data_IF_141446813076
#
_entry.id   IF_141446813076
#
_cell.length_a   1.000
_cell.length_b   1.000
_cell.length_c   1.000
_cell.angle_alpha   90.00
_cell.angle_beta   90.00
_cell.angle_gamma   90.00
#
_symmetry.space_group_name_H-M   'P 1'
#
loop_
_entity.id
_entity.type
_entity.pdbx_description
1 polymer ?
#
# COMPACT_ATOMS: atom_id res chain seq x y z
N UNK A 1 -33.93 -41.27 18.33
CA UNK A 1 -32.40 -41.98 18.22
C UNK A 1 -31.12 -41.50 18.48
N UNK A 2 -30.47 -41.50 19.98
CA UNK A 2 -29.65 -41.01 20.28
C UNK A 2 -28.37 -41.72 20.06
N UNK A 3 -27.13 -40.72 19.21
CA UNK A 3 -25.90 -41.69 19.47
C UNK A 3 -25.14 -40.85 19.68
N UNK A 4 -24.55 -41.31 20.81
CA UNK A 4 -23.07 -41.21 21.55
C UNK A 4 -22.47 -40.03 20.95
N UNK A 5 -22.31 -39.12 21.90
CA UNK A 5 -21.42 -37.97 21.94
C UNK A 5 -20.36 -38.20 23.25
N UNK A 6 -19.59 -39.43 22.70
CA UNK A 6 -18.84 -40.07 24.12
C UNK A 6 -17.10 -40.13 22.83
N UNK A 7 -16.28 -38.78 22.61
CA UNK A 7 -14.83 -39.15 21.80
C UNK A 7 -14.29 -37.89 21.71
N UNK A 8 -14.90 -36.85 22.70
CA UNK A 8 -14.24 -35.78 22.94
C UNK A 8 -13.14 -35.51 23.85
N UNK A 9 -12.85 -36.76 24.76
CA UNK A 9 -11.87 -36.53 25.98
C UNK A 9 -10.93 -37.44 25.73
N UNK A 10 -9.86 -37.26 24.87
CA UNK A 10 -8.21 -37.53 25.38
C UNK A 10 -7.85 -35.84 25.22
N UNK A 11 -7.71 -35.04 26.66
CA UNK A 11 -7.27 -34.47 27.21
C UNK A 11 -5.88 -34.20 26.33
N UNK A 12 -5.10 -32.96 25.14
CA UNK A 12 -3.99 -32.81 25.14
C UNK A 12 -3.59 -31.24 24.70
N UNK A 13 -4.58 -30.25 24.69
CA UNK A 13 -3.63 -29.02 24.93
C UNK A 13 -5.02 -28.20 25.63
N UNK A 14 -4.90 -28.02 27.21
CA UNK A 14 -5.44 -26.89 27.67
C UNK A 14 -4.49 -25.37 27.55
N UNK A 15 -5.18 -25.12 26.30
CA UNK A 15 -4.38 -23.62 26.37
C UNK A 15 -4.74 -22.04 26.87
N UNK A 16 -5.25 -22.89 28.44
CA UNK A 16 -5.65 -21.28 28.84
C UNK A 16 -4.99 -20.91 29.65
N UNK A 17 -4.03 -21.41 30.30
CA UNK A 17 -3.06 -21.16 31.55
C UNK A 17 -1.53 -20.60 30.19
N UNK A 18 -1.27 -20.58 29.55
CA UNK A 18 -0.36 -20.34 28.69
C UNK A 18 -0.10 -18.41 28.06
N UNK A 19 -1.08 -17.75 29.13
CA UNK A 19 -1.19 -16.51 28.62
C UNK A 19 0.15 -15.66 28.98
N UNK A 20 1.14 -16.28 29.78
CA UNK A 20 2.33 -15.07 30.57
C UNK A 20 3.38 -15.91 30.27
N UNK A 21 3.62 -16.68 29.37
CA UNK A 21 5.08 -17.38 29.62
C UNK A 21 5.86 -16.90 28.28
N UNK A 22 6.92 -16.08 28.51
CA UNK A 22 7.58 -15.93 27.61
C UNK A 22 7.63 -17.09 26.55
N UNK A 23 8.19 -16.79 24.99
CA UNK A 23 7.81 -17.89 24.11
C UNK A 23 8.81 -18.46 24.17
N UNK A 24 8.81 -19.75 24.90
CA UNK A 24 10.03 -21.09 24.53
C UNK A 24 10.27 -21.39 23.29
N UNK A 25 11.15 -20.53 22.60
CA UNK A 25 11.40 -20.94 20.79
C UNK A 25 12.53 -22.35 21.11
N UNK A 26 11.59 -23.44 21.25
CA UNK A 26 12.55 -24.81 20.96
C UNK A 26 13.32 -24.57 19.93
N UNK A 27 14.57 -24.33 20.34
CA UNK A 27 15.19 -24.44 18.85
C UNK A 27 16.18 -25.74 19.06
N UNK A 28 16.17 -26.73 18.10
CA UNK A 28 16.41 -28.30 17.77
C UNK A 28 18.15 -28.37 18.17
N UNK A 29 18.60 -28.32 18.92
CA UNK A 29 20.24 -28.40 18.97
C UNK A 29 20.49 -29.43 17.67
N UNK A 30 20.94 -29.55 16.93
CA UNK A 30 22.09 -29.68 15.57
C UNK A 30 23.05 -30.79 16.31
N UNK A 31 23.68 -30.09 17.08
CA UNK A 31 25.32 -30.72 17.32
C UNK A 31 24.37 -32.28 18.07
N UNK A 32 23.69 -32.62 18.85
CA UNK A 32 23.55 -33.64 19.00
C UNK A 32 23.19 -35.01 17.91
N UNK A 33 23.60 -34.63 16.94
CA UNK A 33 23.33 -35.86 15.52
C UNK A 33 24.60 -35.34 14.36
N UNK A 34 24.65 -36.65 14.12
CA UNK A 34 26.05 -36.27 12.18
C UNK A 34 25.40 -35.00 11.42
N UNK A 35 26.42 -34.63 11.03
CA UNK A 35 26.09 -33.61 9.68
C UNK A 35 24.98 -34.23 8.85
N UNK A 36 25.30 -35.23 8.47
CA UNK A 36 24.19 -35.46 7.28
C UNK A 36 23.21 -36.00 7.95
N UNK A 37 22.78 -36.78 9.38
CA UNK A 37 21.57 -36.34 9.83
C UNK A 37 21.23 -35.05 9.61
N UNK A 38 21.81 -34.21 10.34
CA UNK A 38 21.54 -32.53 10.89
C UNK A 38 20.77 -32.31 8.93
N UNK A 39 21.12 -32.21 8.17
CA UNK A 39 21.02 -31.95 6.88
C UNK A 39 19.70 -32.77 6.61
N UNK A 40 19.85 -33.89 6.90
CA UNK A 40 18.65 -34.72 6.24
C UNK A 40 16.84 -34.23 7.51
N UNK A 41 17.30 -34.01 8.52
CA UNK A 41 16.49 -33.41 9.33
C UNK A 41 15.86 -32.01 9.00
N UNK A 42 16.93 -30.84 8.83
CA UNK A 42 16.68 -29.62 8.53
C UNK A 42 15.54 -29.80 7.14
N UNK A 43 16.18 -31.09 6.06
CA UNK A 43 15.13 -30.70 5.09
C UNK A 43 14.10 -31.25 5.05
N UNK A 44 13.47 -32.40 6.11
CA UNK A 44 12.38 -32.76 6.47
C UNK A 44 11.75 -31.53 7.02
N UNK A 45 12.12 -30.73 8.18
CA UNK A 45 11.64 -29.41 8.52
C UNK A 45 11.05 -28.47 7.56
N UNK A 46 11.57 -28.00 6.87
CA UNK A 46 11.41 -27.50 5.88
C UNK A 46 10.25 -27.96 4.72
N UNK A 47 10.60 -29.34 4.50
CA UNK A 47 9.32 -29.84 3.69
C UNK A 47 7.75 -29.67 4.92
N UNK A 48 8.05 -30.11 6.47
CA UNK A 48 6.83 -29.57 7.36
C UNK A 48 6.67 -28.46 7.04
N UNK A 49 7.29 -27.49 7.48
CA UNK A 49 6.86 -25.76 7.81
C UNK A 49 5.99 -25.49 6.39
N UNK A 50 6.99 -25.89 4.98
CA UNK A 50 6.20 -25.33 3.35
C UNK A 50 4.82 -25.84 3.68
N UNK A 51 4.57 -26.79 4.07
CA UNK A 51 3.23 -27.46 3.94
C UNK A 51 2.21 -26.78 5.33
N UNK A 52 2.90 -26.41 6.33
CA UNK A 52 2.42 -25.55 7.32
C UNK A 52 1.93 -24.35 6.89
N UNK A 53 2.39 -23.97 6.35
CA UNK A 53 2.43 -22.12 5.87
C UNK A 53 1.84 -22.17 5.00
N UNK A 54 1.88 -23.14 3.82
CA UNK A 54 0.64 -23.09 2.53
C UNK A 54 -1.22 -23.40 3.39
N UNK A 55 -1.08 -24.26 4.19
CA UNK A 55 -1.84 -24.74 5.02
C UNK A 55 -2.39 -23.79 5.45
N UNK A 56 -1.66 -22.81 6.34
CA UNK A 56 -2.07 -21.46 6.84
C UNK A 56 -2.51 -20.38 6.28
N UNK A 57 -2.13 -19.97 4.73
CA UNK A 57 -2.46 -19.28 3.91
C UNK A 57 -3.71 -19.55 3.09
N UNK A 58 -3.86 -21.12 2.62
CA UNK A 58 -5.11 -21.59 2.69
C UNK A 58 -6.23 -21.23 3.72
N UNK A 59 -6.03 -21.63 4.58
CA UNK A 59 -6.80 -21.48 5.78
C UNK A 59 -7.34 -19.90 5.81
N UNK A 60 -6.63 -18.76 5.45
CA UNK A 60 -6.43 -17.66 5.71
C UNK A 60 -7.73 -17.08 4.43
N UNK A 61 -7.71 -17.81 2.88
CA UNK A 61 -8.67 -17.41 1.65
C UNK A 61 -10.32 -18.04 2.27
N UNK A 62 -10.34 -19.15 2.51
CA UNK A 62 -11.60 -19.68 3.14
C UNK A 62 -11.88 -19.17 4.35
N UNK A 63 -10.81 -18.30 5.46
CA UNK A 63 -11.55 -17.58 6.37
C UNK A 63 -12.38 -16.39 5.77
N UNK A 64 -11.64 -15.99 4.64
CA UNK A 64 -12.00 -14.45 3.88
C UNK A 64 -13.51 -14.63 3.64
N UNK A 65 -13.36 -16.07 2.79
CA UNK A 65 -14.67 -16.54 1.69
C UNK A 65 -15.98 -16.94 2.90
N UNK A 66 -15.70 -17.74 3.66
CA UNK A 66 -16.57 -17.58 5.35
C UNK A 66 -16.92 -16.33 5.57
N UNK A 67 -16.06 -15.71 5.99
CA UNK A 67 -16.37 -14.16 6.56
C UNK A 67 -17.39 -13.62 5.49
N UNK A 68 -17.05 -13.34 4.39
CA UNK A 68 -17.79 -13.07 3.23
C UNK A 68 -19.44 -13.31 2.91
N UNK A 69 -19.66 -14.68 3.60
CA UNK A 69 -21.07 -15.05 3.46
C UNK A 69 -21.80 -14.22 3.82
N UNK A 70 -23.14 -13.94 2.83
CA UNK A 70 -24.15 -12.68 3.16
C UNK A 70 -24.78 -13.40 4.91
N UNK A 71 -25.10 -12.34 5.52
CA UNK A 71 -25.55 -11.95 6.85
C UNK A 71 -25.22 -12.71 8.10
N UNK A 72 -24.06 -13.32 7.51
CA UNK A 72 -22.92 -13.70 8.75
C UNK A 72 -22.61 -12.47 9.91
N UNK A 73 -22.62 -12.12 10.96
CA UNK A 73 -22.23 -11.00 11.81
C UNK A 73 -20.75 -11.26 11.85
N UNK A 74 -20.61 -10.35 12.22
CA UNK A 74 -18.29 -10.56 12.45
C UNK A 74 -18.10 -11.41 14.12
N UNK A 75 -19.17 -11.38 14.82
CA UNK A 75 -18.83 -11.77 15.68
C UNK A 75 -19.44 -13.06 16.20
N UNK A 76 -20.26 -13.35 15.44
CA UNK A 76 -20.80 -15.39 14.89
C UNK A 76 -20.05 -15.88 14.50
N UNK A 77 -18.74 -14.85 13.00
CA UNK A 77 -17.78 -16.02 12.10
C UNK A 77 -17.01 -16.34 13.15
N UNK A 78 -16.48 -15.42 14.19
CA UNK A 78 -15.34 -15.32 15.12
C UNK A 78 -15.60 -16.77 15.87
N UNK A 79 -16.86 -17.01 16.59
CA UNK A 79 -17.58 -17.78 17.30
C UNK A 79 -17.50 -18.84 16.36
N UNK A 80 -18.36 -18.83 15.33
CA UNK A 80 -17.98 -20.23 14.32
C UNK A 80 -16.48 -20.79 14.17
N UNK A 81 -15.64 -19.97 13.75
CA UNK A 81 -14.14 -20.16 13.71
C UNK A 81 -13.52 -20.93 15.16
N UNK A 82 -13.70 -20.45 15.85
CA UNK A 82 -13.49 -21.12 17.34
C UNK A 82 -14.35 -22.23 17.62
N UNK A 83 -15.53 -22.39 17.30
CA UNK A 83 -16.10 -23.50 17.79
C UNK A 83 -15.40 -25.07 16.74
N UNK A 84 -15.33 -24.40 15.67
CA UNK A 84 -15.22 -25.72 14.81
C UNK A 84 -13.33 -25.91 14.44
N UNK A 85 -12.63 -25.36 15.24
CA UNK A 85 -10.77 -25.42 14.85
C UNK A 85 -10.46 -25.06 16.14
N UNK A 86 -11.05 -24.51 17.23
CA UNK A 86 -9.86 -23.91 18.56
C UNK A 86 -9.41 -22.80 18.10
N UNK A 87 -9.51 -22.20 17.12
CA UNK A 87 -9.02 -20.72 16.99
C UNK A 87 -9.09 -19.73 17.81
N UNK A 88 -8.10 -18.78 18.25
CA UNK A 88 -8.43 -17.56 18.77
C UNK A 88 -8.89 -16.77 17.76
N UNK A 89 -9.72 -15.81 18.29
CA UNK A 89 -9.25 -14.17 17.74
C UNK A 89 -8.59 -13.80 16.31
N UNK A 90 -7.40 -13.85 17.68
CA UNK A 90 -5.72 -13.75 16.90
C UNK A 90 -5.48 -14.17 15.63
N UNK A 91 -5.16 -15.73 15.91
CA UNK A 91 -4.98 -16.48 15.03
C UNK A 91 -6.39 -16.63 13.87
N UNK A 92 -7.32 -16.05 13.74
CA UNK A 92 -8.31 -15.78 12.70
C UNK A 92 -8.02 -14.81 11.72
N UNK A 93 -7.64 -13.87 12.45
CA UNK A 93 -7.08 -12.58 12.03
C UNK A 93 -5.55 -12.39 11.36
N UNK A 94 -5.05 -13.14 11.99
CA UNK A 94 -3.59 -13.15 11.42
C UNK A 94 -3.64 -13.98 10.40
N UNK A 95 -4.48 -15.24 10.05
CA UNK A 95 -4.08 -16.05 8.92
C UNK A 95 -4.81 -15.35 7.56
N UNK A 96 -6.22 -14.65 7.71
CA UNK A 96 -6.75 -13.92 7.18
C UNK A 96 -5.70 -12.53 6.87
N UNK A 97 -4.96 -11.74 7.50
CA UNK A 97 -4.27 -10.94 7.41
C UNK A 97 -3.48 -11.52 5.98
N UNK A 98 -2.77 -12.48 6.37
CA UNK A 98 -1.47 -12.69 5.50
C UNK A 98 -2.08 -13.55 4.28
N UNK A 99 -3.55 -14.12 3.73
CA UNK A 99 -3.82 -14.18 2.59
C UNK A 99 -4.19 -13.14 2.11
N UNK A 100 -4.55 -11.39 2.70
CA UNK A 100 -4.76 -10.60 1.68
C UNK A 100 -3.69 -9.74 1.34
N UNK A 101 -2.56 -9.94 2.37
CA UNK A 101 -1.60 -8.94 2.22
C UNK A 101 -0.43 -9.55 1.04
N UNK A 102 0.03 -11.22 1.38
CA UNK A 102 0.56 -11.91 0.42
C UNK A 102 0.33 -12.51 -1.09
N UNK A 103 -0.59 -12.35 -1.38
CA UNK A 103 -1.24 -13.00 -2.82
C UNK A 103 -1.55 -14.06 -2.88
N UNK A 104 -1.23 -15.09 -3.53
CA UNK A 104 -0.90 -16.34 -3.99
C UNK A 104 0.37 -17.18 -3.29
N UNK A 105 0.32 -18.13 -2.82
CA UNK A 105 1.26 -18.96 -2.29
C UNK A 105 2.30 -19.07 -3.20
N UNK A 106 3.43 -18.24 -2.70
CA UNK A 106 4.66 -18.58 -4.13
C UNK A 106 5.62 -19.20 -3.34
N UNK A 107 6.58 -20.57 -3.77
CA UNK A 107 7.63 -21.23 -3.17
C UNK A 107 8.27 -20.19 -2.12
N UNK A 108 8.50 -18.27 -2.68
CA UNK A 108 9.27 -17.48 -2.40
C UNK A 108 8.65 -17.08 -1.16
N UNK A 109 6.87 -17.26 -0.20
CA UNK A 109 6.86 -17.02 0.86
C UNK A 109 7.01 -17.95 1.26
N UNK A 110 8.16 -19.05 1.15
CA UNK A 110 8.41 -20.15 1.93
C UNK A 110 9.92 -19.53 3.09
N UNK A 111 10.34 -18.72 2.19
CA UNK A 111 11.52 -18.03 2.78
C UNK A 111 11.37 -16.46 3.84
N UNK A 112 10.37 -16.57 4.20
CA UNK A 112 9.87 -15.76 5.57
C UNK A 112 8.88 -16.38 6.83
N UNK A 113 9.74 -15.68 7.58
CA UNK A 113 9.60 -16.85 8.54
C UNK A 113 7.84 -16.65 9.27
N UNK A 114 7.36 -17.58 10.06
CA UNK A 114 5.70 -17.17 10.76
C UNK A 114 5.47 -15.69 11.32
N UNK A 115 6.23 -15.54 11.80
CA UNK A 115 6.41 -14.42 12.67
C UNK A 115 6.38 -13.36 12.20
N UNK A 116 7.66 -13.41 11.32
CA UNK A 116 7.77 -12.24 10.06
C UNK A 116 6.52 -11.87 9.29
N UNK A 117 5.89 -12.86 8.79
CA UNK A 117 4.84 -12.89 7.96
C UNK A 117 3.95 -12.50 8.82
N UNK A 118 3.04 -12.87 10.01
CA UNK A 118 2.14 -12.34 10.35
C UNK A 118 2.13 -10.44 10.87
N UNK A 119 3.75 -10.45 11.52
CA UNK A 119 3.97 -9.10 12.16
C UNK A 119 4.08 -8.26 10.72
N UNK A 120 4.43 -8.78 9.26
CA UNK A 120 3.87 -7.67 8.38
C UNK A 120 2.61 -7.56 7.86
N UNK A 121 2.08 -8.54 7.87
CA UNK A 121 0.64 -8.27 7.27
C UNK A 121 -0.24 -7.30 8.07
N UNK A 122 0.35 -7.21 9.50
CA UNK A 122 -0.85 -6.39 10.53
C UNK A 122 -1.26 -5.31 9.75
N UNK A 123 -2.65 -4.61 10.12
CA UNK A 123 -2.78 -3.47 9.51
C UNK A 123 -2.45 -2.18 9.72
N UNK A 124 -1.17 -2.02 10.96
CA UNK A 124 -0.68 -1.36 11.27
C UNK A 124 0.73 -1.23 10.76
N UNK A 125 0.86 -1.78 10.23
CA UNK A 125 1.92 -1.73 9.28
C UNK A 125 1.85 -1.10 7.89
N UNK A 126 2.84 -0.21 7.38
CA UNK A 126 3.04 0.36 6.40
C UNK A 126 2.85 -0.33 4.62
N UNK A 127 2.45 -0.03 3.98
CA UNK A 127 2.31 -0.50 2.73
C UNK A 127 3.69 -0.59 1.86
N UNK A 128 4.47 0.16 2.34
CA UNK A 128 5.69 0.54 1.54
C UNK A 128 6.73 -0.59 2.71
N UNK A 129 6.66 -0.61 3.71
CA UNK A 129 7.06 -1.50 3.97
C UNK A 129 6.72 -3.54 3.58
N UNK A 130 6.09 -3.53 3.66
CA UNK A 130 4.94 -4.47 3.28
C UNK A 130 5.82 -4.70 1.42
N UNK A 131 5.84 -4.04 0.86
CA UNK A 131 6.72 -3.90 -0.65
C UNK A 131 7.81 -3.98 -0.75
N UNK A 132 8.90 -3.68 -0.17
CA UNK A 132 10.04 -3.66 0.56
C UNK A 132 10.68 -5.21 0.75
N UNK A 133 9.58 -5.50 2.29
CA UNK A 133 9.92 -7.22 2.35
C UNK A 133 9.41 -8.04 0.87
N UNK A 134 8.47 -7.84 -0.18
CA UNK A 134 8.04 -8.43 -0.93
C UNK A 134 9.11 -8.48 -2.14
N UNK A 135 10.12 -7.61 -2.06
CA UNK A 135 11.18 -7.57 -2.84
C UNK A 135 12.00 -8.04 -2.44
N UNK A 136 12.35 -8.17 -1.45
CA UNK A 136 13.43 -9.16 -0.30
C UNK A 136 13.40 -10.92 -0.95
N UNK A 137 11.69 -10.80 -0.99
CA UNK A 137 11.83 -12.36 -1.00
C UNK A 137 11.77 -12.82 -2.65
N UNK A 138 11.60 -11.63 -3.42
CA UNK A 138 11.19 -11.62 -5.08
C UNK A 138 13.54 -11.64 -5.05
N UNK A 139 13.57 -11.37 -4.72
CA UNK A 139 15.46 -11.51 -4.72
C UNK A 139 15.80 -12.77 -3.91
N UNK A 140 15.46 -13.71 -3.34
CA UNK A 140 15.57 -14.96 -2.57
C UNK A 140 16.14 -14.75 -1.73
N UNK A 141 15.84 -13.56 -0.59
CA UNK A 141 16.27 -13.16 0.60
C UNK A 141 15.75 -13.73 1.23
N UNK A 142 15.87 -14.29 2.74
CA UNK A 142 15.13 -14.37 3.58
C UNK A 142 14.73 -13.48 4.93
N UNK A 143 13.24 -13.85 5.27
CA UNK A 143 12.94 -12.58 5.78
C UNK A 143 13.22 -13.05 7.74
N UNK A 144 13.83 -12.67 8.36
CA UNK A 144 14.04 -13.18 9.81
C UNK A 144 12.30 -12.14 10.60
N UNK A 145 12.71 -12.89 11.72
CA UNK A 145 11.62 -11.97 12.66
C UNK A 145 11.95 -10.78 12.86
N UNK A 146 13.62 -10.79 13.10
CA UNK A 146 13.95 -9.54 13.72
C UNK A 146 13.89 -8.48 12.48
N UNK A 147 14.54 -9.00 11.02
CA UNK A 147 14.43 -8.47 9.94
C UNK A 147 13.41 -7.30 8.96
N UNK A 148 11.98 -8.70 9.79
CA UNK A 148 10.68 -7.86 9.58
C UNK A 148 10.64 -6.76 10.62
N UNK A 149 11.23 -6.59 12.15
CA UNK A 149 10.57 -5.34 12.68
C UNK A 149 11.45 -4.13 12.54
N UNK A 150 12.89 -4.47 11.58
CA UNK A 150 13.75 -3.36 11.24
C UNK A 150 13.19 -2.47 9.91
N UNK A 151 12.62 -3.49 9.44
CA UNK A 151 11.86 -2.83 8.18
C UNK A 151 10.44 -2.26 8.71
N UNK A 152 9.79 -2.68 9.35
CA UNK A 152 8.56 -2.10 9.69
C UNK A 152 9.01 -0.53 10.25
N UNK A 153 9.42 -0.57 11.38
CA UNK A 153 10.27 0.65 11.98
C UNK A 153 10.83 1.78 11.57
N UNK A 154 11.93 1.12 10.48
CA UNK A 154 12.52 1.74 9.50
C UNK A 154 11.28 3.06 8.60
N UNK A 155 10.43 1.97 7.86
CA UNK A 155 9.25 2.68 7.21
C UNK A 155 7.90 4.07 8.19
N UNK A 156 7.79 3.25 9.19
CA UNK A 156 7.20 4.31 10.19
C UNK A 156 7.71 5.71 10.52
N UNK A 157 9.22 5.56 10.71
CA UNK A 157 9.75 6.74 11.12
C UNK A 157 9.76 7.58 9.97
N UNK A 158 10.06 7.13 8.65
CA UNK A 158 10.13 7.64 7.48
C UNK A 158 8.91 8.58 7.09
N UNK A 159 7.66 7.61 7.12
CA UNK A 159 5.88 8.35 7.68
C UNK A 159 6.11 9.48 8.30
N UNK A 160 6.55 8.78 9.79
CA UNK A 160 6.37 9.89 10.53
C UNK A 160 7.18 11.51 10.71
N UNK A 161 8.22 11.20 9.88
CA UNK A 161 8.89 12.59 9.19
C UNK A 161 8.20 12.90 8.62
N UNK A 162 7.81 12.50 7.45
CA UNK A 162 7.08 12.82 5.98
C UNK A 162 6.05 13.95 6.52
N UNK A 163 4.97 13.18 7.93
CA UNK A 163 4.31 13.70 8.28
C UNK A 163 3.84 15.53 8.98
N UNK A 164 5.46 15.05 10.15
CA UNK A 164 5.63 16.36 10.87
C UNK A 164 6.57 17.62 9.55
N UNK A 165 6.74 17.10 8.15
CA UNK A 165 7.64 17.69 7.37
C UNK A 165 6.12 18.89 6.80
N UNK A 166 5.03 17.82 6.53
CA UNK A 166 3.45 18.40 6.19
C UNK A 166 3.15 19.45 6.75
N UNK A 167 3.37 19.04 8.34
CA UNK A 167 2.65 20.03 8.83
C UNK A 167 3.33 21.09 9.08
N UNK A 168 4.90 20.92 8.82
CA UNK A 168 5.73 22.82 8.76
C UNK A 168 5.22 23.08 7.80
N UNK A 169 5.17 22.71 6.30
CA UNK A 169 4.96 23.26 5.14
C UNK A 169 3.46 23.68 5.39
N UNK A 170 2.48 23.05 5.91
CA UNK A 170 1.24 23.54 6.02
C UNK A 170 1.44 24.62 7.41
N UNK A 171 2.05 24.95 8.25
CA UNK A 171 2.31 26.43 9.21
C UNK A 171 3.05 27.43 8.85
N UNK A 172 3.79 26.97 7.54
CA UNK A 172 4.50 28.11 6.71
C UNK A 172 3.58 28.57 5.27
N UNK A 173 2.66 27.52 4.61
CA UNK A 173 1.84 28.08 3.74
C UNK A 173 0.73 29.19 4.35
N UNK A 174 0.28 28.38 5.63
CA UNK A 174 -1.02 29.43 6.15
C UNK A 174 -0.29 31.15 6.88
N UNK A 175 1.05 30.97 7.39
CA UNK A 175 2.07 32.03 7.45
C UNK A 175 1.86 33.76 6.52
N UNK A 176 2.01 32.59 5.03
CA UNK A 176 2.39 33.31 4.10
C UNK A 176 0.98 33.78 3.63
N UNK A 177 -0.20 33.00 3.60
CA UNK A 177 -1.53 33.58 3.22
C UNK A 177 -1.58 34.88 4.20
N UNK A 178 -1.67 34.78 5.56
CA UNK A 178 -2.09 35.83 6.68
C UNK A 178 -0.93 36.59 6.46
N UNK A 179 -0.09 36.84 6.04
CA UNK A 179 0.88 37.90 5.89
C UNK A 179 0.47 38.42 4.62
N UNK A 180 -0.12 37.59 3.51
CA UNK A 180 -0.75 38.32 2.09
C UNK A 180 -1.57 39.51 2.40
N UNK A 181 -2.61 38.48 3.44
CA UNK A 181 -3.25 39.01 3.53
C UNK A 181 -3.76 40.77 4.55
N UNK A 182 -2.74 40.56 5.53
CA UNK A 182 -2.37 41.64 6.40
C UNK A 182 -2.02 42.85 5.80
N UNK A 183 -0.87 42.62 4.34
CA UNK A 183 -0.37 43.50 3.47
C UNK A 183 -1.26 43.95 2.74
N UNK A 184 -2.06 43.31 2.12
CA UNK A 184 -3.56 43.64 1.27
C UNK A 184 -4.24 44.34 1.59
N UNK A 185 -4.60 44.19 3.31
CA UNK A 185 -5.58 44.98 4.10
C UNK A 185 -5.00 46.52 4.55
N UNK A 186 -3.49 46.12 4.39
CA UNK A 186 -2.92 47.69 5.22
C UNK A 186 -2.54 48.48 3.93
N UNK A 187 -2.46 48.06 2.59
CA UNK A 187 -2.46 48.45 1.10
C UNK A 187 -4.15 49.73 1.16
N UNK A 188 -5.07 48.72 1.03
CA UNK A 188 -6.10 49.07 0.98
C UNK A 188 -6.61 50.42 1.74
N UNK A 189 -6.37 50.14 3.50
CA UNK A 189 -7.03 51.14 4.06
C UNK A 189 -5.70 52.52 4.07
N UNK A 190 -4.29 52.05 3.89
CA UNK A 190 -3.81 53.69 2.56
C UNK A 190 -4.28 54.31 1.76
N UNK A 191 -5.11 53.16 0.70
CA UNK A 191 -5.61 53.98 -0.21
C UNK A 191 -6.65 54.65 -0.06
N UNK A 192 -7.62 54.25 1.26
CA UNK A 192 -8.58 54.81 1.66
C UNK A 192 -8.16 56.24 2.33
N UNK A 193 -7.42 56.11 3.04
CA UNK A 193 -6.89 57.27 3.92
C UNK A 193 -6.50 58.17 3.10
N UNK A 194 -6.18 57.99 1.43
CA UNK A 194 -5.68 58.84 0.37
C UNK A 194 -6.50 59.31 -0.18
N UNK A 195 -7.92 58.79 -0.27
CA UNK A 195 -8.99 58.91 -0.89
C UNK A 195 -9.96 60.12 0.15
N UNK A 196 -9.89 59.66 1.36
CA UNK A 196 -10.55 60.17 2.22
C UNK A 196 -10.27 61.86 2.98
N UNK A 197 -8.79 61.67 2.18
CA UNK A 197 -8.06 63.04 2.68
C UNK A 197 -8.69 63.89 2.22
N UNK A 198 -9.58 65.30 2.86
CA UNK A 198 -10.30 66.31 1.99
C UNK A 198 -9.05 66.83 1.41
N UNK A 199 -9.25 67.06 0.30
CA UNK A 199 -8.44 67.38 -1.25
C UNK A 199 -8.16 69.00 -0.25
N UNK A 200 -6.75 68.65 -0.14
CA UNK A 200 -5.92 69.95 0.47
C UNK A 200 -5.98 70.56 -1.26
N UNK A 201 -6.62 71.52 -1.03
CA UNK A 201 -6.76 72.97 -2.29
C UNK A 201 -5.46 73.23 -2.55
N UNK A 202 -4.28 72.92 -3.04
CA UNK A 202 -3.29 72.74 -2.35
C UNK A 202 -3.20 74.51 -3.03
N UNK A 203 -2.52 74.71 -1.88
CA UNK A 203 -1.88 76.57 -1.99
C UNK A 203 -0.64 76.54 -3.19
N UNK A 204 0.19 75.38 -3.77
CA UNK A 204 1.23 75.30 -4.17
C UNK A 204 1.39 74.03 -5.02
N UNK A 205 1.88 74.32 -6.20
CA UNK A 205 1.67 73.17 -7.34
C UNK A 205 2.94 71.95 -6.68
N UNK A 206 3.56 72.69 -5.91
CA UNK A 206 5.14 71.72 -5.96
C UNK A 206 4.14 70.67 -4.59
N UNK A 207 3.58 70.51 -4.10
CA UNK A 207 2.76 69.99 -3.08
C UNK A 207 2.13 68.40 -3.79
N UNK A 208 1.64 68.77 -4.63
CA UNK A 208 0.70 68.00 -5.83
C UNK A 208 1.76 67.33 -6.35
N UNK A 209 3.10 67.81 -6.80
CA UNK A 209 4.01 66.99 -7.77
C UNK A 209 4.50 66.13 -6.57
N UNK A 210 4.68 66.37 -5.02
CA UNK A 210 5.06 65.33 -4.10
C UNK A 210 4.15 64.43 -4.03
N UNK A 211 2.68 64.36 -3.74
CA UNK A 211 1.71 63.62 -3.62
C UNK A 211 1.77 62.79 -4.66
N UNK A 212 1.96 63.25 -6.34
CA UNK A 212 2.05 61.76 -7.50
C UNK A 212 3.11 61.51 -7.33
N UNK A 213 4.23 61.85 -6.89
CA UNK A 213 5.93 60.90 -6.41
C UNK A 213 4.87 59.99 -5.79
N UNK A 214 4.88 60.53 -4.72
CA UNK A 214 4.64 59.44 -3.72
C UNK A 214 3.53 58.26 -3.69
N UNK A 215 2.54 58.79 -4.35
CA UNK A 215 1.75 57.46 -5.29
C UNK A 215 2.24 56.83 -6.17
N UNK A 216 3.25 57.68 -7.33
CA UNK A 216 3.74 56.77 -8.07
C UNK A 216 4.41 55.50 -7.11
N UNK A 217 5.21 55.93 -6.36
CA UNK A 217 6.60 54.90 -5.79
C UNK A 217 5.77 54.09 -4.85
N UNK A 218 4.77 54.13 -4.67
CA UNK A 218 3.44 53.10 -3.24
C UNK A 218 3.18 52.04 -4.76
N UNK A 219 2.71 52.66 -5.78
CA UNK A 219 1.76 51.44 -6.62
C UNK A 219 2.64 50.45 -7.18
N UNK A 220 4.53 51.25 -7.66
CA UNK A 220 5.24 50.67 -7.87
C UNK A 220 6.27 49.55 -7.29
N UNK A 221 5.94 49.86 -5.85
CA UNK A 221 6.11 49.06 -4.80
C UNK A 221 4.86 47.53 -4.62
N UNK A 222 3.73 48.43 -4.84
CA UNK A 222 2.78 47.07 -4.83
C UNK A 222 3.04 46.22 -5.62
N UNK A 223 3.37 46.77 -6.98
CA UNK A 223 3.17 45.52 -8.63
C UNK A 223 4.75 44.85 -8.07
N UNK A 224 5.95 45.27 -7.27
CA UNK A 224 6.83 44.51 -7.31
C UNK A 224 6.22 42.97 -6.51
N UNK A 225 5.61 43.33 -5.35
CA UNK A 225 5.14 42.51 -4.46
C UNK A 225 4.26 41.32 -4.74
N UNK A 226 3.28 41.92 -6.04
CA UNK A 226 2.40 41.10 -6.57
C UNK A 226 3.16 40.22 -7.59
N UNK A 227 4.40 40.77 -7.78
CA UNK A 227 5.16 40.09 -9.13
C UNK A 227 6.05 38.97 -8.05
N UNK A 228 6.58 38.99 -6.95
CA UNK A 228 7.10 38.45 -6.01
C UNK A 228 6.23 37.60 -5.54
N UNK A 229 5.30 37.85 -4.96
CA UNK A 229 3.86 36.63 -4.68
C UNK A 229 3.55 35.97 -5.90
N UNK A 230 3.62 36.26 -6.66
CA UNK A 230 2.71 35.74 -8.03
C UNK A 230 4.13 34.71 -8.45
N UNK A 231 5.86 35.13 -8.32
CA UNK A 231 6.41 34.11 -8.36
C UNK A 231 6.88 32.67 -7.38
N UNK A 232 6.49 33.18 -5.90
CA UNK A 232 6.50 32.22 -5.30
C UNK A 232 5.49 31.11 -5.01
N UNK A 233 4.25 31.70 -6.08
CA UNK A 233 2.99 31.02 -5.53
C UNK A 233 3.05 30.34 -7.53
N UNK A 234 3.59 30.83 -8.08
CA UNK A 234 4.68 29.60 -9.43
C UNK A 234 5.32 28.50 -9.05
N UNK A 235 6.17 28.88 -7.76
CA UNK A 235 7.42 28.08 -7.93
C UNK A 235 6.63 26.97 -6.54
N UNK A 236 5.45 27.41 -6.17
CA UNK A 236 4.84 26.12 -5.37
C UNK A 236 3.92 25.29 -6.03
N UNK A 237 3.30 26.38 -7.07
CA UNK A 237 2.60 24.86 -7.67
C UNK A 237 3.22 24.39 -8.43
N UNK A 238 4.44 24.59 -9.03
CA UNK A 238 5.90 23.79 -9.70
C UNK A 238 6.16 22.75 -9.03
N UNK A 239 6.57 22.96 -7.73
CA UNK A 239 6.69 21.60 -7.09
C UNK A 239 5.59 20.75 -6.41
N UNK A 240 4.77 20.77 -6.51
CA UNK A 240 3.51 20.52 -6.09
C UNK A 240 3.41 19.65 -7.86
N UNK A 241 3.30 19.81 -8.71
CA UNK A 241 3.10 19.33 -9.56
C UNK A 241 4.20 17.93 -9.79
N UNK A 242 5.58 18.91 -10.04
CA UNK A 242 6.57 17.17 -9.72
C UNK A 242 6.18 16.35 -8.62
N UNK A 243 5.77 17.02 -7.77
CA UNK A 243 5.30 15.90 -7.06
C UNK A 243 4.28 14.65 -7.04
N UNK A 244 3.16 15.66 -7.99
CA UNK A 244 1.94 14.58 -8.31
C UNK A 244 3.30 13.96 -9.92
N UNK A 245 3.31 14.65 -10.84
CA UNK A 245 3.67 13.74 -11.66
C UNK A 245 4.79 12.07 -10.63
N UNK A 246 5.57 12.89 -10.07
CA UNK A 246 6.68 11.73 -9.41
C UNK A 246 5.73 10.43 -8.91
N UNK A 247 4.41 11.02 -8.01
CA UNK A 247 3.67 10.05 -7.52
C UNK A 247 2.66 9.04 -9.02
N UNK A 248 1.98 9.67 -9.90
CA UNK A 248 2.07 8.79 -10.84
C UNK A 248 2.67 8.42 -11.61
N UNK A 249 3.70 8.91 -12.11
CA UNK A 249 4.94 7.46 -12.07
C UNK A 249 5.06 6.82 -11.34
N UNK A 250 5.19 6.63 -10.04
CA UNK A 250 5.31 5.74 -9.01
C UNK A 250 4.39 4.41 -9.14
N UNK A 251 2.87 5.27 -9.45
CA UNK A 251 1.61 4.36 -9.75
C UNK A 251 1.62 3.54 -10.83
N UNK A 252 2.43 4.15 -12.12
CA UNK A 252 2.36 3.62 -13.34
C UNK A 252 3.30 2.81 -13.11
N UNK A 253 4.56 2.85 -12.52
CA UNK A 253 6.14 1.73 -12.66
C UNK A 253 5.10 0.58 -11.70
N UNK A 254 4.37 1.02 -10.70
CA UNK A 254 4.02 -0.45 -9.84
C UNK A 254 2.64 -0.81 -11.03
N UNK A 255 1.94 -0.28 -11.80
CA UNK A 255 1.42 -0.99 -12.60
C UNK A 255 1.62 -1.93 -13.26
N UNK A 256 2.24 -1.23 -13.82
CA UNK A 256 3.58 -2.19 -15.23
C UNK A 256 4.46 -3.29 -14.37
N UNK A 257 4.93 -2.89 -13.46
CA UNK A 257 5.56 -4.11 -12.91
C UNK A 257 4.64 -5.21 -11.99
N UNK A 258 3.71 -4.62 -11.93
CA UNK A 258 2.39 -6.02 -11.67
C UNK A 258 2.10 -6.36 -12.93
N UNK A 259 1.75 -5.67 -13.88
CA UNK A 259 1.59 -6.43 -15.11
C UNK A 259 2.58 -7.23 -15.93
N UNK A 260 4.03 -7.06 -15.91
CA UNK A 260 4.86 -7.89 -15.80
C UNK A 260 5.36 -9.05 -15.05
N UNK A 261 5.08 -8.98 -14.12
CA UNK A 261 4.97 -10.08 -13.29
C UNK A 261 3.93 -11.11 -13.65
N UNK A 262 2.74 -10.56 -13.81
CA UNK A 262 1.68 -11.16 -13.97
C UNK A 262 2.12 -12.06 -15.47
N UNK A 263 2.47 -11.37 -16.18
CA UNK A 263 3.01 -11.80 -17.62
C UNK A 263 3.53 -12.86 -17.81
N UNK A 264 4.73 -12.69 -16.80
CA UNK A 264 5.90 -13.51 -16.67
C UNK A 264 5.34 -15.02 -16.10
N UNK A 265 4.65 -15.11 -15.62
CA UNK A 265 3.96 -16.13 -14.43
C UNK A 265 2.76 -16.88 -15.60
N UNK A 266 2.28 -16.31 -16.10
CA UNK A 266 1.37 -16.73 -17.14
C UNK A 266 2.34 -17.30 -18.12
N UNK A 267 3.13 -16.45 -18.45
CA UNK A 267 4.31 -17.53 -19.85
C UNK A 267 4.83 -19.00 -19.11
N UNK A 268 5.46 -18.66 -18.04
CA UNK A 268 6.02 -20.13 -17.37
C UNK A 268 4.25 -21.16 -17.36
N UNK A 269 3.13 -20.83 -17.09
CA UNK A 269 2.13 -21.65 -16.69
C UNK A 269 2.25 -22.46 -18.39
N UNK A 270 2.13 -21.38 -19.55
CA UNK A 270 1.92 -21.56 -20.77
C UNK A 270 3.34 -22.77 -21.31
N UNK A 271 4.45 -22.31 -21.01
CA UNK A 271 5.44 -23.53 -21.72
C UNK A 271 5.05 -24.59 -20.82
N UNK A 272 5.04 -24.65 -19.51
CA UNK A 272 4.60 -25.78 -18.35
C UNK A 272 3.47 -26.74 -19.39
N UNK A 273 2.40 -26.49 -19.87
CA UNK A 273 1.37 -26.63 -20.10
C UNK A 273 1.96 -27.71 -21.65
N UNK A 274 2.39 -26.50 -22.19
CA UNK A 274 3.00 -26.79 -23.61
C UNK A 274 3.88 -27.79 -23.79
N UNK A 275 4.96 -27.75 -22.66
CA UNK A 275 5.85 -28.78 -22.76
C UNK A 275 5.83 -30.39 -23.08
N UNK A 276 6.50 -30.77 -23.99
CA UNK A 276 6.54 -32.03 -24.22
C UNK A 276 5.58 -33.14 -23.40
N UNK A 277 6.36 -33.25 -22.24
CA UNK A 277 5.58 -34.20 -21.60
C UNK A 277 4.39 -33.42 -20.78
N UNK A 278 4.01 -32.84 -20.56
CA UNK A 278 2.54 -32.01 -20.06
C UNK A 278 1.47 -32.73 -21.65
N UNK A 279 1.74 -32.86 -22.13
CA UNK A 279 1.35 -32.56 -24.32
C UNK A 279 0.96 -34.15 -24.08
N UNK A 280 2.06 -35.38 -23.88
CA UNK A 280 2.27 -36.74 -23.80
C UNK A 280 0.68 -37.19 -22.40
N UNK A 281 1.00 -36.08 -21.00
CA UNK A 281 0.57 -36.17 -20.51
C UNK A 281 -1.76 -36.33 -20.44
N UNK A 282 -1.83 -35.20 -21.59
CA UNK A 282 -2.86 -34.79 -21.79
C UNK A 282 -3.48 -35.45 -22.88
N UNK A 283 -2.92 -36.11 -23.64
CA UNK A 283 -3.07 -37.52 -24.45
C UNK A 283 -3.39 -38.39 -23.85
N UNK A 284 -3.32 -39.12 -22.82
CA UNK A 284 -3.70 -39.88 -21.78
C UNK A 284 -4.86 -39.43 -20.75
N UNK A 285 -5.50 -38.65 -20.79
CA UNK A 285 -6.43 -37.76 -20.10
C UNK A 285 -7.61 -38.26 -20.09
N UNK A 286 -8.64 -39.17 -19.81
CA UNK A 286 -10.28 -39.61 -20.27
C UNK A 286 -11.10 -38.18 -19.66
N UNK A 287 -12.14 -38.30 -20.60
CA UNK A 287 -13.19 -36.87 -20.31
C UNK A 287 -13.34 -35.90 -19.16
N UNK A 288 -13.42 -36.60 -18.36
CA UNK A 288 -13.65 -35.43 -17.31
C UNK A 288 -12.59 -34.24 -16.99
N UNK A 289 -11.31 -35.58 -16.74
CA UNK A 289 -9.96 -35.24 -16.58
C UNK A 289 -9.51 -33.91 -18.04
N UNK A 290 -9.86 -34.17 -19.24
CA UNK A 290 -9.32 -33.55 -20.21
C UNK A 290 -10.27 -32.22 -20.14
N UNK A 291 -11.96 -32.19 -19.57
CA UNK A 291 -12.58 -31.26 -19.78
C UNK A 291 -12.13 -30.30 -18.93
N UNK A 292 -11.40 -30.76 -16.89
CA UNK A 292 -10.64 -30.12 -16.43
C UNK A 292 -9.72 -29.53 -16.65
N UNK A 293 -9.28 -30.06 -17.65
CA UNK A 293 -7.77 -29.40 -18.30
C UNK A 293 -7.81 -28.28 -18.80
N UNK A 294 -9.29 -28.53 -19.91
CA UNK A 294 -9.92 -27.48 -20.73
C UNK A 294 -10.25 -26.19 -20.16
N UNK A 295 -10.93 -26.38 -18.81
CA UNK A 295 -11.41 -24.94 -18.33
C UNK A 295 -10.40 -24.24 -17.33
N UNK A 296 -9.15 -24.99 -17.00
CA UNK A 296 -8.37 -24.39 -16.79
C UNK A 296 -7.66 -23.39 -17.51
N UNK A 297 -7.43 -23.84 -19.04
CA UNK A 297 -6.94 -23.45 -20.12
C UNK A 297 -7.59 -21.83 -20.68
N UNK A 298 -9.10 -22.15 -20.38
CA UNK A 298 -10.26 -21.33 -20.56
C UNK A 298 -9.96 -19.95 -19.36
N UNK A 299 -9.54 -20.88 -18.06
CA UNK A 299 -9.32 -19.57 -17.08
C UNK A 299 -8.24 -18.42 -17.32
N UNK A 300 -7.33 -19.14 -17.93
CA UNK A 300 -5.91 -19.15 -17.83
C UNK A 300 -5.80 -17.82 -19.03
N UNK A 301 -6.72 -17.98 -19.96
CA UNK A 301 -7.31 -17.22 -21.51
C UNK A 301 -8.12 -16.18 -20.68
N UNK A 302 -9.18 -15.97 -20.19
CA UNK A 302 -9.76 -15.37 -19.59
C UNK A 302 -8.70 -14.27 -18.24
N UNK A 303 -7.77 -14.57 -17.94
CA UNK A 303 -6.35 -13.73 -17.13
C UNK A 303 -5.99 -12.73 -17.78
N UNK A 304 -5.71 -13.81 -18.63
CA UNK A 304 -4.62 -12.48 -20.08
C UNK A 304 -5.38 -11.64 -20.93
N UNK A 305 -6.85 -11.57 -20.81
CA UNK A 305 -7.58 -11.18 -21.77
C UNK A 305 -8.05 -9.68 -20.80
N UNK A 306 -8.37 -9.87 -19.24
CA UNK A 306 -8.46 -8.98 -18.33
C UNK A 306 -7.25 -8.37 -18.09
N UNK A 307 -6.24 -8.76 -18.23
CA UNK A 307 -4.09 -8.08 -18.29
C UNK A 307 -4.37 -7.25 -19.32
N UNK A 308 -4.78 -7.42 -20.60
CA UNK A 308 -4.60 -7.13 -21.81
C UNK A 308 -5.82 -5.98 -22.13
N UNK A 309 -7.12 -6.34 -21.70
CA UNK A 309 -8.00 -5.00 -21.16
C UNK A 309 -7.52 -3.58 -20.34
N UNK A 310 -7.14 -4.32 -19.18
CA UNK A 310 -6.33 -3.02 -17.80
C UNK A 310 -4.76 -2.46 -18.73
N UNK A 311 -4.47 -3.09 -19.62
CA UNK A 311 -3.33 -2.76 -19.76
C UNK A 311 -3.42 -1.61 -21.06
N UNK A 312 -4.58 -1.78 -22.06
CA UNK A 312 -5.40 -0.77 -22.76
C UNK A 312 -6.21 0.16 -22.46
N UNK A 313 -6.81 -0.02 -21.56
CA UNK A 313 -8.23 0.96 -21.08
C UNK A 313 -6.89 1.89 -19.78
N UNK A 314 -6.13 1.61 -19.03
CA UNK A 314 -5.21 2.76 -18.45
C UNK A 314 -4.56 3.74 -19.11
N UNK A 315 -4.40 3.15 -20.38
CA UNK A 315 -3.78 4.01 -21.80
C UNK A 315 -4.64 4.95 -22.03
N UNK A 316 -5.83 4.79 -21.90
CA UNK A 316 -7.33 5.97 -22.65
C UNK A 316 -7.90 6.66 -20.95
N UNK A 317 -7.48 6.05 -20.29
CA UNK A 317 -7.82 7.44 -19.15
C UNK A 317 -7.37 8.68 -18.74
N UNK A 318 -6.13 8.12 -18.77
CA UNK A 318 -4.91 9.05 -18.66
C UNK A 318 -5.23 10.40 -19.95
N UNK A 319 -5.41 10.21 -20.67
CA UNK A 319 -5.48 11.64 -21.86
C UNK A 319 -6.51 12.47 -21.74
N UNK A 320 -7.41 12.03 -20.95
CA UNK A 320 -8.93 12.85 -20.81
C UNK A 320 -8.39 13.39 -19.68
N UNK A 321 -7.93 13.16 -18.13
CA UNK A 321 -8.15 14.30 -17.47
C UNK A 321 -6.99 14.96 -17.66
N UNK A 322 -5.88 15.09 -18.22
CA UNK A 322 -4.90 16.44 -18.37
C UNK A 322 -5.27 17.43 -19.33
N UNK A 323 -6.67 17.30 -20.21
CA UNK A 323 -6.65 18.38 -21.25
C UNK A 323 -8.03 19.10 -20.07
N UNK A 324 -8.27 18.57 -19.06
CA UNK A 324 -9.89 19.42 -18.42
C UNK A 324 -9.65 20.39 -17.80
N UNK A 325 -8.39 20.78 -17.56
CA UNK A 325 -8.55 21.68 -16.26
C UNK A 325 -7.59 22.96 -16.33
N UNK A 326 -7.44 23.03 -18.08
CA UNK A 326 -6.67 24.38 -18.38
C UNK A 326 -7.51 25.24 -18.91
N UNK A 327 -8.25 25.59 -18.56
CA UNK A 327 -10.06 26.58 -18.88
C UNK A 327 -10.59 27.23 -17.21
N UNK A 328 -9.79 28.34 -16.40
CA UNK A 328 -9.47 29.08 -16.00
C UNK A 328 -9.91 30.78 -16.74
N UNK A 329 -11.16 30.93 -16.99
CA UNK A 329 -11.48 32.46 -17.32
C UNK A 329 -11.64 33.23 -16.91
N UNK A 330 -10.36 33.83 -17.34
CA UNK A 330 -9.87 35.19 -16.69
C UNK A 330 -11.14 36.06 -17.49
N UNK A 331 -12.11 36.22 -16.62
CA UNK A 331 -12.96 37.31 -17.07
C UNK A 331 -12.33 39.11 -16.56
N UNK A 332 -12.07 39.31 -17.60
CA UNK A 332 -11.73 41.02 -17.46
C UNK A 332 -12.94 42.08 -17.54
#
# INVERSE_FOLDING_TARGET
MRMSNELVQTGFFDIEEVRNSEPIQVTYDYSRVTPEQAEKLEAIYNRMFMRYLRTAYEDGKDLLEAKNTKNLPYDEFTEWAKACYGWSKATITNKMNAALNWGDFSPTVGLIEDRAMYLLSSKRVPESARQEAKALLNAGEDISEELAKQIRDKHKAEIAKLEDEKKQLQSKFDFYKQDAQQREESLNARIDELEEAPEPHPTSEEERQKLEEDLAILRKEKEQELKETKKNLEEYYAKRDQERQFKAENTIRSLLSHGVKSMAETELTLDHVVSYNMLQAVLQLGGKQLDSFLAQVQSLREALDRVETKLTSSASMDIVEASVDNSVVIVE
#
